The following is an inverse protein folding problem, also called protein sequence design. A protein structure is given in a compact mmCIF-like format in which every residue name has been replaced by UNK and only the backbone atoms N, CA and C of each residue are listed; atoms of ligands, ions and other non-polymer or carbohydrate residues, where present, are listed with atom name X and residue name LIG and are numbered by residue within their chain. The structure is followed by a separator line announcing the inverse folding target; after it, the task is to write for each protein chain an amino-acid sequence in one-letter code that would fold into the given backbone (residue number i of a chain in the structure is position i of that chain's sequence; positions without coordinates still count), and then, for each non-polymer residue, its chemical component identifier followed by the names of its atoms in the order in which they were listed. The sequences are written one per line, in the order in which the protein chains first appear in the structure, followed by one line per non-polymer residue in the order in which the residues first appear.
data_IF_412248471129
#
_entry.id   IF_412248471129
#
_cell.length_a   1.000
_cell.length_b   1.000
_cell.length_c   1.000
_cell.angle_alpha   90.00
_cell.angle_beta   90.00
_cell.angle_gamma   90.00
#
_symmetry.space_group_name_H-M   'P 1'
#
loop_
_entity.id
_entity.type
_entity.pdbx_description
1 polymer ?
#
# COMPACT_ATOMS: atom_id res chain seq x y z
N UNK A 1 -26.89 -69.03 -7.81
CA UNK A 1 -27.14 -68.61 -6.44
C UNK A 1 -27.94 -67.31 -5.70
N UNK A 2 -29.25 -67.18 -5.72
CA UNK A 2 -30.09 -65.73 -6.07
C UNK A 2 -29.45 -65.25 -4.60
N UNK A 3 -29.54 -64.02 -5.20
CA UNK A 3 -29.18 -63.24 -4.03
C UNK A 3 -30.47 -62.50 -3.52
N UNK A 4 -30.29 -63.01 -2.12
CA UNK A 4 -31.50 -62.67 -1.22
C UNK A 4 -32.16 -61.15 -0.94
N UNK A 5 -33.32 -61.35 -1.43
CA UNK A 5 -33.74 -59.72 -1.48
C UNK A 5 -33.86 -59.59 -0.48
N UNK A 6 -33.11 -59.93 1.15
CA UNK A 6 -32.71 -59.74 2.70
C UNK A 6 -31.83 -58.84 2.11
N UNK A 7 -30.98 -59.28 1.20
CA UNK A 7 -29.98 -58.28 1.38
C UNK A 7 -30.03 -57.20 0.67
N UNK A 8 -30.48 -56.87 -0.30
CA UNK A 8 -30.97 -56.18 -1.64
C UNK A 8 -31.74 -54.97 -0.47
N UNK A 9 -32.43 -55.40 0.10
CA UNK A 9 -33.72 -54.18 1.07
C UNK A 9 -32.22 -53.87 2.07
N UNK A 10 -31.33 -54.46 2.78
CA UNK A 10 -30.43 -53.99 3.92
C UNK A 10 -29.55 -52.97 3.07
N UNK A 11 -29.31 -52.77 2.01
CA UNK A 11 -28.17 -52.05 1.62
C UNK A 11 -29.31 -50.92 1.07
N UNK A 12 -29.91 -51.15 0.16
CA UNK A 12 -31.02 -49.76 0.15
C UNK A 12 -31.50 -49.01 1.41
N UNK A 13 -31.48 -49.49 2.90
CA UNK A 13 -31.77 -49.33 3.86
C UNK A 13 -30.45 -48.43 4.08
N UNK A 14 -29.76 -49.05 3.95
CA UNK A 14 -27.79 -48.37 4.72
C UNK A 14 -28.04 -46.92 3.68
N UNK A 15 -28.02 -47.16 2.14
CA UNK A 15 -27.71 -45.98 1.33
C UNK A 15 -28.48 -44.72 1.55
N UNK A 16 -30.19 -44.69 1.74
CA UNK A 16 -31.31 -43.77 2.48
C UNK A 16 -30.48 -43.49 3.71
N UNK A 17 -30.23 -43.95 4.53
CA UNK A 17 -29.42 -43.62 5.72
C UNK A 17 -28.49 -42.67 5.77
N UNK A 18 -27.08 -43.27 4.49
CA UNK A 18 -26.25 -42.55 4.56
C UNK A 18 -26.60 -41.31 4.04
N UNK A 19 -27.85 -41.21 2.79
CA UNK A 19 -28.35 -39.36 2.37
C UNK A 19 -28.72 -38.75 3.36
N UNK A 20 -29.42 -39.13 4.38
CA UNK A 20 -30.14 -38.27 5.25
C UNK A 20 -28.99 -38.24 5.98
N UNK A 21 -27.75 -38.66 6.71
CA UNK A 21 -27.03 -38.08 7.63
C UNK A 21 -26.09 -37.31 6.36
N UNK A 22 -26.02 -37.32 5.24
CA UNK A 22 -25.59 -36.35 4.51
C UNK A 22 -25.87 -34.93 4.36
N UNK A 23 -27.39 -34.69 4.23
CA UNK A 23 -27.86 -33.58 4.51
C UNK A 23 -28.56 -32.95 5.55
N UNK A 24 -28.64 -34.28 6.62
CA UNK A 24 -28.11 -33.16 7.98
C UNK A 24 -26.78 -32.40 8.43
N UNK A 25 -25.56 -33.29 8.14
CA UNK A 25 -24.63 -32.54 7.57
C UNK A 25 -24.40 -31.00 6.98
N UNK A 26 -24.84 -31.26 5.86
CA UNK A 26 -25.69 -29.75 5.06
C UNK A 26 -26.14 -28.77 5.65
N UNK A 27 -27.32 -29.67 6.47
CA UNK A 27 -28.22 -28.33 7.04
C UNK A 27 -27.38 -27.59 8.30
N UNK A 28 -26.81 -28.24 8.85
CA UNK A 28 -25.94 -28.22 10.51
C UNK A 28 -24.75 -27.35 9.66
N UNK A 29 -23.88 -27.33 8.69
CA UNK A 29 -22.66 -26.59 8.19
C UNK A 29 -23.60 -25.24 7.61
N UNK A 30 -24.51 -25.05 6.84
CA UNK A 30 -25.34 -23.98 6.84
C UNK A 30 -26.38 -23.68 7.85
N UNK A 31 -26.29 -23.92 8.62
CA UNK A 31 -27.28 -23.40 10.04
C UNK A 31 -25.99 -22.98 10.97
N UNK A 32 -24.73 -23.17 10.84
CA UNK A 32 -23.47 -22.68 11.38
C UNK A 32 -22.93 -21.35 10.64
N UNK A 33 -23.14 -21.70 8.70
CA UNK A 33 -22.77 -20.39 8.07
C UNK A 33 -23.77 -19.33 8.66
N UNK A 34 -24.89 -19.42 8.41
CA UNK A 34 -25.82 -18.46 9.37
C UNK A 34 -25.62 -17.95 10.38
N UNK A 35 -25.47 -18.76 11.56
CA UNK A 35 -24.93 -18.38 12.45
C UNK A 35 -23.67 -17.50 12.80
N UNK A 36 -22.71 -18.03 11.85
CA UNK A 36 -21.65 -17.20 11.48
C UNK A 36 -22.04 -16.20 10.97
N UNK A 37 -22.66 -15.69 10.21
CA UNK A 37 -23.19 -14.65 9.44
C UNK A 37 -24.12 -13.72 10.36
N UNK A 38 -24.59 -14.28 11.15
CA UNK A 38 -25.64 -13.30 12.11
C UNK A 38 -24.56 -12.98 13.39
N UNK A 39 -23.91 -13.12 13.81
CA UNK A 39 -22.69 -13.11 15.00
C UNK A 39 -21.98 -12.23 14.27
N UNK A 40 -21.73 -12.03 13.05
CA UNK A 40 -20.97 -11.19 11.89
C UNK A 40 -21.83 -10.12 12.38
N UNK A 41 -23.01 -10.02 11.74
CA UNK A 41 -23.83 -9.05 11.47
C UNK A 41 -24.10 -8.25 13.24
N UNK A 42 -24.05 -9.07 14.57
CA UNK A 42 -24.49 -8.37 15.53
C UNK A 42 -23.24 -7.90 16.29
N UNK A 43 -21.84 -8.17 15.72
CA UNK A 43 -20.79 -7.54 15.85
C UNK A 43 -20.48 -6.60 15.29
N UNK A 44 -21.34 -5.73 14.21
CA UNK A 44 -21.26 -4.47 13.68
C UNK A 44 -22.50 -3.90 14.38
N UNK A 45 -21.74 -2.49 15.30
CA UNK A 45 -23.09 -1.60 15.57
C UNK A 45 -23.38 -0.76 14.42
N UNK A 46 -25.16 -0.43 14.42
CA UNK A 46 -25.41 0.77 13.60
C UNK A 46 -25.10 0.90 12.66
N UNK A 47 -24.98 0.74 11.48
CA UNK A 47 -25.09 1.39 9.80
C UNK A 47 -23.60 1.65 9.58
N UNK A 48 -22.90 0.93 8.92
CA UNK A 48 -21.85 1.39 8.41
C UNK A 48 -22.12 1.19 6.86
N UNK A 49 -21.89 1.86 6.12
CA UNK A 49 -22.52 1.89 4.58
C UNK A 49 -21.83 0.84 3.78
N UNK A 50 -22.74 0.13 2.68
CA UNK A 50 -22.37 -1.01 2.05
C UNK A 50 -21.03 -1.05 1.19
N UNK A 51 -20.85 0.76 0.85
CA UNK A 51 -19.40 0.99 0.09
C UNK A 51 -18.42 0.54 1.22
N UNK A 52 -18.57 1.52 2.28
CA UNK A 52 -17.48 0.76 3.48
C UNK A 52 -17.33 -0.45 3.97
N UNK A 53 -18.19 -1.14 3.92
CA UNK A 53 -17.89 -2.26 4.11
C UNK A 53 -16.52 -3.18 3.10
N UNK A 54 -17.15 -3.25 1.75
CA UNK A 54 -16.52 -3.36 0.87
C UNK A 54 -15.10 -2.63 0.00
N UNK A 55 -14.75 -1.89 0.88
CA UNK A 55 -13.85 -0.84 0.53
C UNK A 55 -13.49 0.11 -0.69
N UNK A 56 -15.20 0.37 -1.27
CA UNK A 56 -15.08 0.76 -2.52
C UNK A 56 -14.98 2.42 -2.20
N UNK A 57 -13.57 2.61 -3.31
CA UNK A 57 -13.56 4.22 -3.53
C UNK A 57 -13.26 4.34 -5.67
N UNK A 58 -14.42 4.71 -5.87
CA UNK A 58 -14.26 4.91 -7.19
C UNK A 58 -13.37 5.61 -7.62
N UNK A 59 -12.80 5.46 -8.74
CA UNK A 59 -11.91 6.15 -9.09
C UNK A 59 -12.47 7.95 -9.94
N UNK A 60 -12.07 8.70 -9.50
CA UNK A 60 -12.21 10.03 -10.06
C UNK A 60 -12.06 10.44 -11.32
N UNK A 61 -12.88 10.81 -12.60
CA UNK A 61 -12.60 10.96 -13.57
C UNK A 61 -11.23 11.65 -13.67
N UNK A 62 -10.58 12.46 -13.32
CA UNK A 62 -9.21 13.19 -13.48
C UNK A 62 -8.15 11.96 -13.40
N UNK A 63 -8.06 11.12 -12.24
CA UNK A 63 -7.59 10.53 -12.19
C UNK A 63 -7.86 8.71 -13.17
N UNK A 64 -8.76 8.56 -13.67
CA UNK A 64 -8.63 7.75 -14.86
C UNK A 64 -8.33 8.34 -16.28
N UNK A 65 -8.75 9.43 -16.29
CA UNK A 65 -8.06 9.93 -17.94
C UNK A 65 -6.59 9.88 -17.45
N UNK A 66 -6.23 10.08 -16.37
CA UNK A 66 -4.34 10.86 -16.09
C UNK A 66 -4.27 9.23 -16.31
N UNK A 67 -4.37 8.07 -15.75
CA UNK A 67 -4.18 6.54 -16.36
C UNK A 67 -4.07 6.13 -17.48
N UNK A 68 -5.26 6.49 -18.24
CA UNK A 68 -5.75 6.02 -19.60
C UNK A 68 -4.77 6.63 -20.58
N UNK A 69 -4.58 8.02 -20.12
CA UNK A 69 -3.77 9.11 -20.87
C UNK A 69 -1.77 8.26 -20.84
N UNK A 70 -1.61 8.52 -19.62
CA UNK A 70 -0.43 7.30 -19.20
C UNK A 70 -0.26 6.00 -19.85
N UNK A 71 -0.92 5.57 -20.48
CA UNK A 71 -0.74 3.86 -20.94
C UNK A 71 0.13 3.89 -22.43
N UNK A 72 1.17 3.15 -22.82
CA UNK A 72 2.26 3.00 -24.03
C UNK A 72 1.60 2.85 -24.84
N UNK A 73 0.13 2.83 -25.57
CA UNK A 73 -0.77 2.39 -26.19
C UNK A 73 -1.36 3.65 -27.00
N UNK A 74 -1.86 3.94 -28.45
CA UNK A 74 -2.64 4.79 -28.97
C UNK A 74 -4.00 3.97 -29.68
N UNK A 75 -3.30 2.07 -29.54
CA UNK A 75 -4.40 1.34 -30.08
C UNK A 75 -4.36 0.21 -29.22
N UNK A 76 -6.00 -0.24 -29.05
CA UNK A 76 -6.15 -1.52 -28.21
C UNK A 76 -7.40 -2.67 -28.66
N UNK A 77 -7.03 -3.54 -28.67
CA UNK A 77 -8.42 -4.47 -29.17
C UNK A 77 -9.54 -5.08 -28.10
N UNK A 78 -8.09 -4.92 -27.30
CA UNK A 78 -8.93 -5.72 -25.71
C UNK A 78 -8.30 -4.91 -24.75
N UNK A 79 -9.13 -4.79 -23.68
CA UNK A 79 -9.23 -4.39 -22.44
C UNK A 79 -10.04 -4.82 -21.27
N UNK A 80 -8.96 -5.09 -19.86
CA UNK A 80 -9.62 -5.89 -18.90
C UNK A 80 -9.38 -5.18 -17.40
N UNK A 81 -10.45 -4.69 -17.09
CA UNK A 81 -10.45 -4.67 -15.41
C UNK A 81 -10.89 -5.63 -14.14
N UNK A 82 -9.66 -6.10 -13.15
CA UNK A 82 -9.71 -6.99 -12.36
C UNK A 82 -10.97 -6.68 -11.73
N UNK A 83 -11.18 -5.61 -11.43
CA UNK A 83 -12.07 -4.83 -10.20
C UNK A 83 -12.84 -3.77 -10.55
N UNK A 84 -13.50 -3.42 -11.33
CA UNK A 84 -14.30 -2.51 -12.42
C UNK A 84 -15.06 -1.63 -11.73
N UNK A 85 -15.60 -2.08 -10.96
CA UNK A 85 -17.03 -1.77 -9.91
C UNK A 85 -17.65 -1.31 -10.84
N UNK A 86 -17.94 0.09 -10.85
CA UNK A 86 -19.03 0.83 -11.74
C UNK A 86 -18.42 0.79 -13.25
N UNK A 87 -17.29 0.17 -13.58
CA UNK A 87 -16.66 1.01 -15.14
C UNK A 87 -16.06 2.02 -15.16
N UNK A 88 -15.92 2.88 -14.33
CA UNK A 88 -15.43 4.46 -14.69
C UNK A 88 -13.97 4.33 -15.47
N UNK A 89 -13.22 3.14 -15.07
CA UNK A 89 -11.91 3.19 -16.06
C UNK A 89 -12.20 2.11 -17.38
N UNK A 90 -13.27 1.65 -17.70
CA UNK A 90 -13.38 0.84 -19.06
C UNK A 90 -14.31 1.70 -19.71
N UNK A 91 -15.43 2.73 -18.65
CA UNK A 91 -15.55 3.83 -19.64
C UNK A 91 -14.86 4.48 -20.06
N UNK A 92 -13.65 5.05 -19.50
CA UNK A 92 -12.97 6.42 -20.14
C UNK A 92 -11.89 5.91 -21.07
N UNK A 93 -11.60 4.68 -20.92
CA UNK A 93 -10.51 3.48 -21.97
C UNK A 93 -11.73 3.59 -23.41
N UNK A 94 -12.99 3.57 -23.44
CA UNK A 94 -13.75 3.11 -24.33
C UNK A 94 -13.30 4.98 -25.03
N UNK A 95 -13.28 5.38 -24.73
CA UNK A 95 -13.18 7.40 -25.07
C UNK A 95 -11.96 7.30 -25.71
N UNK A 96 -11.06 7.03 -25.46
CA UNK A 96 -9.72 6.31 -25.95
C UNK A 96 -9.62 5.32 -27.06
N UNK A 97 -10.20 4.24 -27.13
CA UNK A 97 -9.63 3.29 -27.81
C UNK A 97 -10.94 2.84 -28.63
N UNK A 98 -11.52 3.19 -30.01
CA UNK A 98 -12.74 3.23 -30.67
C UNK A 98 -12.83 1.53 -30.64
N UNK A 99 -13.58 0.96 -30.15
CA UNK A 99 -13.98 -0.67 -30.92
C UNK A 99 -13.54 -1.72 -30.03
N UNK A 100 -12.95 -1.14 -28.95
CA UNK A 100 -12.04 -2.32 -27.85
C UNK A 100 -13.27 -3.12 -27.81
N UNK A 101 -12.93 -4.04 -27.41
CA UNK A 101 -13.69 -5.16 -26.41
C UNK A 101 -13.36 -5.09 -25.08
N UNK A 102 -14.29 -4.53 -24.21
CA UNK A 102 -13.78 -4.27 -23.25
C UNK A 102 -14.12 -5.74 -22.47
N UNK A 103 -13.48 -5.69 -20.88
CA UNK A 103 -13.87 -6.81 -20.45
C UNK A 103 -14.28 -6.39 -19.21
N UNK A 104 -14.89 -6.55 -17.75
CA UNK A 104 -14.99 -5.66 -16.46
C UNK A 104 -15.36 -7.21 -15.79
N UNK A 105 -14.78 -7.21 -14.51
CA UNK A 105 -14.55 -8.22 -13.45
C UNK A 105 -14.96 -7.60 -12.59
N UNK A 106 -16.37 -8.13 -11.48
CA UNK A 106 -16.65 -8.12 -10.35
C UNK A 106 -16.99 -8.96 -9.74
N UNK A 107 -16.63 -8.63 -8.32
CA UNK A 107 -17.30 -9.81 -7.10
C UNK A 107 -18.88 -9.34 -6.85
N UNK A 108 -19.44 -7.80 -7.20
CA UNK A 108 -20.23 -7.55 -6.64
C UNK A 108 -21.22 -7.41 -7.99
N UNK A 109 -22.68 -8.17 -7.81
CA UNK A 109 -23.23 -8.39 -9.24
C UNK A 109 -24.07 -7.09 -9.13
N UNK A 110 -23.98 -6.55 -8.74
CA UNK A 110 -24.90 -4.85 -8.89
C UNK A 110 -24.04 -4.06 -9.97
N UNK A 111 -22.40 -4.19 -9.71
CA UNK A 111 -21.56 -3.24 -10.32
C UNK A 111 -21.79 -4.53 -11.67
N UNK A 112 -21.96 -5.76 -11.78
CA UNK A 112 -22.04 -6.43 -12.89
C UNK A 112 -23.06 -5.85 -13.67
N UNK A 113 -23.96 -5.77 -13.03
CA UNK A 113 -24.89 -5.27 -14.12
C UNK A 113 -25.28 -3.96 -14.94
N UNK A 114 -24.03 -3.11 -14.07
CA UNK A 114 -23.93 -1.91 -14.68
C UNK A 114 -23.13 -1.92 -15.99
N UNK A 115 -22.06 -2.44 -15.87
CA UNK A 115 -21.00 -2.97 -16.81
C UNK A 115 -22.03 -3.90 -18.01
N UNK A 116 -23.12 -4.84 -17.60
CA UNK A 116 -23.51 -5.06 -18.76
C UNK A 116 -24.59 -4.06 -19.92
N UNK A 117 -24.40 -2.69 -19.40
CA UNK A 117 -25.05 -1.94 -19.92
C UNK A 117 -24.05 -1.08 -21.14
N UNK A 118 -22.51 -0.90 -20.85
CA UNK A 118 -21.67 -0.81 -21.76
C UNK A 118 -21.45 -1.39 -22.75
N UNK A 119 -21.44 -0.11 -23.88
CA UNK A 119 -21.03 -1.05 -25.00
C UNK A 119 -20.05 -1.42 -25.65
N UNK A 120 -19.96 -2.53 -26.06
CA UNK A 120 -18.52 -3.54 -26.06
C UNK A 120 -18.30 -4.12 -25.17
N UNK A 121 -19.01 -4.60 -24.21
CA UNK A 121 -18.48 -4.77 -22.91
C UNK A 121 -18.93 -6.18 -22.76
N UNK A 122 -18.20 -7.27 -22.15
CA UNK A 122 -18.22 -8.42 -21.16
C UNK A 122 -17.85 -8.58 -20.15
N UNK A 123 -18.94 -8.45 -18.98
CA UNK A 123 -19.21 -8.64 -17.77
C UNK A 123 -18.79 -9.88 -17.26
N UNK A 124 -17.98 -10.07 -15.95
CA UNK A 124 -17.95 -11.49 -15.69
C UNK A 124 -18.08 -11.20 -13.90
N UNK A 125 -19.48 -11.86 -13.41
CA UNK A 125 -19.12 -11.70 -11.75
C UNK A 125 -18.78 -13.03 -11.04
N UNK A 126 -17.73 -12.18 -10.27
CA UNK A 126 -16.64 -13.27 -9.81
C UNK A 126 -15.97 -12.86 -8.58
N UNK A 127 -14.78 -13.59 -8.21
CA UNK A 127 -14.23 -13.20 -6.83
C UNK A 127 -12.80 -13.81 -8.18
N UNK A 128 -12.13 -12.55 -8.31
CA UNK A 128 -10.63 -12.44 -9.20
C UNK A 128 -9.42 -13.39 -8.63
N UNK A 129 -9.55 -12.62 -6.82
CA UNK A 129 -8.37 -13.60 -6.33
C UNK A 129 -8.14 -15.11 -6.38
N UNK A 130 -9.07 -15.41 -6.59
CA UNK A 130 -9.12 -17.50 -6.59
C UNK A 130 -8.56 -17.83 -7.65
N UNK A 131 -7.70 -18.91 -7.72
CA UNK A 131 -7.00 -19.78 -8.89
C UNK A 131 -8.01 -19.57 -10.13
N UNK A 132 -8.88 -20.56 -9.75
CA UNK A 132 -9.99 -21.09 -10.66
C UNK A 132 -10.71 -20.07 -11.48
N UNK A 133 -11.26 -18.78 -10.71
CA UNK A 133 -11.45 -17.64 -11.45
C UNK A 133 -10.36 -16.95 -12.28
N UNK A 134 -9.63 -16.34 -12.05
CA UNK A 134 -8.19 -16.26 -12.69
C UNK A 134 -7.93 -17.16 -14.20
N UNK A 135 -8.35 -18.33 -13.60
CA UNK A 135 -8.01 -19.34 -15.08
C UNK A 135 -9.33 -19.10 -16.11
N UNK A 136 -10.77 -18.94 -15.05
CA UNK A 136 -11.65 -18.34 -16.44
C UNK A 136 -11.59 -17.65 -16.89
N UNK A 137 -11.12 -16.14 -16.12
CA UNK A 137 -10.62 -15.02 -16.66
C UNK A 137 -9.64 -15.09 -18.15
N UNK A 138 -8.75 -15.83 -17.75
CA UNK A 138 -7.54 -16.31 -18.91
C UNK A 138 -8.52 -17.07 -20.37
N UNK A 139 -9.78 -17.71 -19.77
CA UNK A 139 -10.46 -18.61 -20.60
C UNK A 139 -11.01 -17.42 -21.93
N UNK A 140 -11.30 -16.27 -21.11
CA UNK A 140 -12.53 -15.53 -22.13
C UNK A 140 -11.45 -14.90 -23.23
N UNK A 141 -10.22 -14.83 -22.89
CA UNK A 141 -9.92 -14.25 -24.45
C UNK A 141 -8.12 -14.37 -24.17
N UNK A 142 -8.02 -14.96 -25.42
CA UNK A 142 -6.52 -15.40 -25.42
C UNK A 142 -5.31 -14.54 -25.26
N UNK A 143 -5.78 -12.72 -25.85
CA UNK A 143 -4.56 -11.83 -24.75
C UNK A 143 -5.50 -10.89 -24.15
N UNK A 144 -5.09 -9.96 -23.58
CA UNK A 144 -5.29 -8.95 -23.29
C UNK A 144 -4.49 -7.65 -23.88
N UNK A 145 -4.21 -6.91 -24.61
CA UNK A 145 -3.75 -5.79 -25.06
C UNK A 145 -3.78 -4.54 -24.19
N UNK A 146 -4.69 -4.53 -23.19
CA UNK A 146 -4.60 -3.22 -21.81
C UNK A 146 -5.05 -4.00 -20.96
N UNK A 147 -4.43 -3.99 -19.76
CA UNK A 147 -4.77 -4.19 -18.19
C UNK A 147 -4.95 -3.26 -17.38
N UNK A 148 -6.23 -2.38 -17.38
CA UNK A 148 -6.28 -1.61 -16.19
C UNK A 148 -7.26 -1.54 -14.95
N UNK A 149 -6.63 -1.03 -13.53
CA UNK A 149 -7.22 -1.31 -12.28
C UNK A 149 -7.18 -0.01 -11.47
N UNK A 150 -8.30 0.18 -10.51
CA UNK A 150 -7.69 0.44 -9.55
C UNK A 150 -8.62 -0.48 -8.43
N UNK A 151 -7.69 -1.26 -7.85
CA UNK A 151 -8.11 -2.10 -7.00
C UNK A 151 -8.41 -1.72 -5.92
N UNK A 152 -9.26 -2.73 -4.87
CA UNK A 152 -9.77 -2.22 -3.28
C UNK A 152 -8.97 -2.20 -2.12
N UNK A 153 -8.89 -1.78 -1.38
CA UNK A 153 -7.64 -1.01 -0.47
C UNK A 153 -7.59 -1.67 1.09
N UNK A 154 -7.63 -2.91 1.14
CA UNK A 154 -7.55 -3.99 2.32
C UNK A 154 -7.11 -5.13 2.76
N UNK A 155 -7.13 -5.32 4.15
CA UNK A 155 -6.37 -6.43 4.31
C UNK A 155 -6.96 -7.78 4.31
N UNK A 156 -6.15 -8.78 3.88
CA UNK A 156 -7.08 -9.85 3.53
C UNK A 156 -5.84 -11.52 4.13
N UNK A 157 -6.75 -12.52 4.71
CA UNK A 157 -5.49 -13.81 4.78
C UNK A 157 -5.63 -14.37 3.72
N UNK A 158 -3.82 -14.86 3.93
CA UNK A 158 -3.46 -15.83 2.38
C UNK A 158 -3.96 -17.25 2.79
N UNK A 159 -4.45 -17.74 1.35
CA UNK A 159 -4.76 -18.59 1.06
C UNK A 159 -3.35 -19.72 -0.07
N UNK A 160 -3.57 -20.87 0.17
CA UNK A 160 -2.63 -21.44 -0.27
C UNK A 160 -2.27 -21.04 -1.86
N UNK A 161 -3.12 -20.32 -2.63
CA UNK A 161 -2.89 -20.07 -4.04
C UNK A 161 -2.08 -18.91 -3.58
N UNK A 162 -2.53 -17.98 -2.81
CA UNK A 162 -2.19 -16.40 -2.26
C UNK A 162 -0.34 -16.26 -2.11
N UNK A 163 -0.14 -17.49 -1.15
CA UNK A 163 1.08 -18.03 -0.68
C UNK A 163 2.03 -17.71 -1.77
N UNK A 164 1.39 -19.21 -2.27
CA UNK A 164 2.51 -19.43 -3.62
C UNK A 164 2.55 -18.63 -4.86
N UNK A 165 2.00 -16.99 -5.13
CA UNK A 165 1.63 -16.53 -6.10
C UNK A 165 2.42 -14.92 -4.91
N UNK A 166 2.51 -14.99 -4.09
CA UNK A 166 3.36 -13.77 -3.26
C UNK A 166 4.94 -14.85 -3.55
N UNK A 167 4.98 -15.75 -2.94
CA UNK A 167 6.71 -16.74 -3.01
C UNK A 167 6.81 -16.30 -4.48
N UNK A 168 6.20 -16.23 -5.71
CA UNK A 168 6.76 -16.40 -7.01
C UNK A 168 7.11 -14.93 -7.65
N UNK A 169 6.46 -13.30 -6.79
CA UNK A 169 6.88 -12.67 -7.15
C UNK A 169 7.56 -11.89 -6.05
N UNK A 170 8.22 -12.77 -5.56
CA UNK A 170 9.40 -12.68 -4.66
C UNK A 170 9.40 -11.69 -3.09
N UNK A 171 8.08 -12.25 -2.49
CA UNK A 171 7.69 -11.45 -1.55
C UNK A 171 6.63 -12.81 -0.82
N UNK A 172 7.80 -13.01 0.01
CA UNK A 172 8.01 -14.36 1.09
C UNK A 172 7.73 -13.56 2.37
N UNK A 173 6.50 -13.05 2.14
CA UNK A 173 6.17 -12.65 3.68
C UNK A 173 5.56 -13.68 4.53
N UNK A 174 6.21 -13.82 5.97
CA UNK A 174 6.01 -15.20 7.04
C UNK A 174 4.42 -14.18 7.59
N UNK A 175 3.78 -13.51 6.95
CA UNK A 175 2.50 -12.94 7.57
C UNK A 175 0.93 -13.88 7.22
N UNK A 176 0.79 -13.74 8.41
CA UNK A 176 -0.74 -14.35 8.31
C UNK A 176 -2.16 -13.42 6.91
N UNK A 177 -1.23 -12.10 7.23
CA UNK A 177 -2.28 -11.54 5.97
C UNK A 177 -1.03 -10.81 4.90
N UNK A 178 -1.98 -10.06 4.00
CA UNK A 178 -1.80 -9.44 2.64
C UNK A 178 -2.06 -8.15 2.71
N UNK A 179 -2.22 -7.58 1.74
CA UNK A 179 -2.61 -6.47 0.83
C UNK A 179 -3.47 -6.72 -0.28
N UNK A 180 -4.97 -6.54 -0.42
CA UNK A 180 -5.29 -6.95 -1.53
C UNK A 180 -5.23 -6.51 -2.83
N UNK A 181 -4.53 -5.09 -2.82
CA UNK A 181 -4.39 -4.11 -3.94
C UNK A 181 -2.52 -4.27 -4.08
N UNK A 182 -2.23 -5.37 -3.37
CA UNK A 182 -0.93 -6.30 -3.99
C UNK A 182 -0.93 -7.05 -4.91
N UNK A 183 -1.95 -8.09 -4.46
CA UNK A 183 -1.92 -9.18 -5.22
C UNK A 183 -2.77 -8.56 -6.55
N UNK A 184 -4.06 -7.86 -6.77
CA UNK A 184 -4.08 -7.77 -8.20
C UNK A 184 -3.71 -6.71 -8.65
N UNK A 185 -1.89 -6.14 -8.04
CA UNK A 185 -1.09 -5.77 -8.98
C UNK A 185 -0.73 -6.76 -9.57
N UNK A 186 -0.20 -8.31 -8.80
CA UNK A 186 0.22 -9.69 -9.13
C UNK A 186 -0.31 -10.07 -10.25
N UNK A 187 -1.80 -9.95 -10.00
CA UNK A 187 -2.61 -10.34 -11.27
C UNK A 187 -2.57 -9.71 -12.72
N UNK A 188 -3.21 -8.33 -12.62
CA UNK A 188 -2.95 -7.57 -13.36
C UNK A 188 -1.72 -8.15 -14.44
N UNK A 189 -0.27 -7.82 -13.48
CA UNK A 189 0.92 -7.99 -14.37
C UNK A 189 0.57 -10.03 -15.07
N UNK A 190 0.26 -10.84 -14.49
CA UNK A 190 0.01 -11.89 -15.05
C UNK A 190 -0.78 -11.99 -16.00
N UNK A 191 -1.78 -10.94 -16.56
CA UNK A 191 -2.20 -11.08 -17.79
C UNK A 191 -1.78 -10.13 -18.99
N UNK A 192 -0.20 -9.79 -18.62
CA UNK A 192 0.20 -9.26 -19.47
C UNK A 192 0.98 -10.53 -19.99
N UNK A 193 1.10 -10.35 -21.99
CA UNK A 193 1.44 -10.74 -22.98
C UNK A 193 2.27 -10.14 -23.72
N UNK A 194 2.91 -10.35 -24.91
CA UNK A 194 3.59 -9.66 -25.44
C UNK A 194 2.99 -8.95 -26.06
N UNK A 195 3.43 -7.32 -26.37
CA UNK A 195 3.12 -6.21 -26.98
C UNK A 195 1.45 -6.18 -26.45
N UNK A 196 1.29 -6.00 -24.71
CA UNK A 196 0.45 -5.75 -23.84
C UNK A 196 1.34 -4.49 -22.99
N UNK A 197 0.45 -3.94 -22.47
CA UNK A 197 0.60 -2.68 -21.23
C UNK A 197 -0.57 -3.23 -20.36
N UNK A 198 0.02 -2.19 -18.80
CA UNK A 198 -0.69 -2.52 -17.89
C UNK A 198 -0.93 -0.99 -17.17
N UNK A 199 -1.74 -0.47 -16.95
CA UNK A 199 -2.06 0.78 -15.88
C UNK A 199 -2.64 0.75 -14.89
N UNK A 200 -2.42 0.81 -13.30
CA UNK A 200 -2.98 0.29 -12.36
C UNK A 200 -2.98 1.28 -11.15
N UNK A 201 -3.53 1.71 -10.47
CA UNK A 201 -3.71 2.51 -9.22
C UNK A 201 -3.13 1.62 -7.93
N UNK A 202 -1.87 2.35 -7.05
CA UNK A 202 -0.97 1.41 -6.33
C UNK A 202 -1.10 2.23 -4.95
N UNK A 203 -0.90 1.71 -3.91
CA UNK A 203 -0.06 2.63 -2.98
C UNK A 203 0.80 3.32 -2.87
N UNK A 204 1.43 4.01 -2.48
CA UNK A 204 2.86 4.53 -1.97
C UNK A 204 3.90 3.74 -1.72
N UNK A 205 3.54 2.66 -0.50
CA UNK A 205 5.08 1.74 -0.21
C UNK A 205 5.09 0.58 -1.13
N UNK A 206 4.27 0.78 -2.52
CA UNK A 206 5.19 -0.15 -3.25
C UNK A 206 6.06 0.48 -3.72
N UNK A 207 6.55 1.73 -3.74
CA UNK A 207 7.27 2.18 -4.54
C UNK A 207 7.80 3.29 -3.21
N UNK A 208 7.83 3.37 -2.29
CA UNK A 208 8.85 3.82 -1.01
C UNK A 208 8.82 2.75 -0.04
N UNK A 209 8.74 1.61 0.06
CA UNK A 209 8.97 0.91 1.49
C UNK A 209 10.20 -0.36 0.63
N UNK A 210 10.80 -0.40 2.06
CA UNK A 210 11.48 -1.71 1.94
C UNK A 210 11.41 -2.80 1.85
N UNK A 211 9.84 -3.07 2.54
CA UNK A 211 9.23 -4.57 2.27
C UNK A 211 8.43 -4.74 0.85
N UNK A 212 8.64 -3.99 0.12
CA UNK A 212 8.35 -4.06 -1.69
C UNK A 212 9.85 -3.49 -2.53
N UNK A 213 10.84 -3.86 -1.88
CA UNK A 213 11.95 -3.52 -3.05
C UNK A 213 11.82 -4.66 -3.29
N UNK A 214 12.01 -6.31 -3.07
CA UNK A 214 12.14 -7.74 -4.40
C UNK A 214 10.45 -7.41 -5.27
N UNK A 215 9.58 -6.79 -5.05
CA UNK A 215 8.25 -6.81 -5.77
C UNK A 215 9.17 -5.65 -7.03
N UNK A 216 9.86 -4.71 -6.53
CA UNK A 216 10.45 -3.38 -7.14
C UNK A 216 11.31 -4.17 -8.31
N UNK A 217 12.32 -5.37 -7.61
CA UNK A 217 13.19 -6.37 -8.61
C UNK A 217 12.81 -6.74 -9.48
N UNK A 218 11.54 -7.67 -9.04
CA UNK A 218 10.65 -8.33 -9.94
C UNK A 218 9.99 -7.55 -11.21
N UNK A 219 9.88 -6.52 -11.15
CA UNK A 219 8.86 -5.17 -11.98
C UNK A 219 10.32 -4.96 -13.10
N UNK A 220 11.28 -4.44 -12.31
CA UNK A 220 12.20 -4.17 -13.42
C UNK A 220 12.81 -5.27 -14.52
N UNK A 221 13.00 -6.27 -13.31
CA UNK A 221 13.25 -7.64 -14.96
C UNK A 221 12.33 -8.20 -15.55
N UNK A 222 11.18 -7.93 -15.30
CA UNK A 222 10.15 -8.18 -16.66
C UNK A 222 9.62 -7.31 -17.49
N UNK A 223 9.80 -5.75 -17.18
CA UNK A 223 9.21 -4.74 -17.93
C UNK A 223 10.65 -3.98 -18.57
N UNK A 224 10.77 -3.51 -19.46
CA UNK A 224 11.26 -2.57 -19.81
C UNK A 224 10.98 -1.20 -19.82
N UNK A 225 9.85 -1.00 -20.00
CA UNK A 225 9.15 0.54 -20.00
C UNK A 225 8.49 0.61 -18.81
N UNK A 226 8.47 1.71 -17.50
CA UNK A 226 8.17 1.70 -16.46
C UNK A 226 7.62 3.15 -15.96
N UNK A 227 6.48 3.54 -15.90
CA UNK A 227 6.15 5.16 -15.21
C UNK A 227 5.77 4.93 -14.41
N UNK A 228 5.72 5.55 -13.57
CA UNK A 228 5.19 5.89 -11.90
C UNK A 228 4.99 7.40 -11.40
N UNK A 229 3.64 7.40 -11.85
CA UNK A 229 2.72 8.79 -11.56
C UNK A 229 2.45 8.94 -9.87
N UNK A 230 3.10 10.22 -9.24
CA UNK A 230 2.65 10.22 -8.13
C UNK A 230 1.25 10.66 -8.08
N UNK A 231 0.02 10.21 -7.34
CA UNK A 231 -0.96 11.29 -6.93
C UNK A 231 -1.37 12.07 -6.01
N UNK A 232 -1.97 13.33 -6.43
CA UNK A 232 -2.43 13.74 -5.14
C UNK A 232 -2.65 13.55 -4.01
N UNK A 233 -2.28 13.76 -3.07
CA UNK A 233 -3.14 13.13 -1.46
C UNK A 233 -4.64 13.28 -1.22
N UNK A 234 -5.42 13.95 -2.52
CA UNK A 234 -6.60 14.18 -2.15
C UNK A 234 -7.23 13.64 -4.16
N UNK A 235 -6.60 12.74 -4.90
CA UNK A 235 -6.78 12.39 -6.12
C UNK A 235 -8.56 11.29 -5.71
N UNK A 236 -8.76 10.88 -4.37
CA UNK A 236 -9.58 10.18 -3.90
C UNK A 236 -10.54 10.52 -2.82
N UNK A 237 -11.89 10.37 -3.21
CA UNK A 237 -12.64 11.49 -2.17
C UNK A 237 -12.38 10.45 -0.87
N UNK A 238 -12.84 10.89 0.19
CA UNK A 238 -12.98 10.35 1.16
C UNK A 238 -11.60 9.26 2.06
N UNK A 239 -10.07 10.01 1.36
CA UNK A 239 -8.83 8.87 1.85
C UNK A 239 -7.68 9.91 1.31
N UNK A 240 -7.56 10.26 2.60
CA UNK A 240 -5.54 10.84 2.59
C UNK A 240 -5.07 9.86 2.07
N UNK A 241 -5.09 8.77 1.50
CA UNK A 241 -4.30 7.83 1.13
C UNK A 241 -3.36 8.23 -0.03
N UNK A 242 -1.51 8.64 -0.02
CA UNK A 242 -0.58 8.14 -0.62
C UNK A 242 -1.16 7.49 -2.19
N UNK A 243 -1.58 7.75 -3.18
CA UNK A 243 -1.29 6.45 -3.99
C UNK A 243 -0.86 6.88 -5.87
N UNK A 244 -0.18 5.88 -6.47
CA UNK A 244 0.13 6.20 -7.64
C UNK A 244 -0.10 5.63 -8.86
N UNK A 245 -0.38 5.92 -10.22
CA UNK A 245 -0.28 4.85 -11.49
C UNK A 245 0.81 4.49 -11.54
N UNK A 246 0.80 3.23 -11.69
CA UNK A 246 2.06 2.12 -12.34
C UNK A 246 1.48 2.17 -13.68
N UNK A 247 2.74 2.44 -14.62
CA UNK A 247 2.34 2.27 -15.99
C UNK A 247 3.48 1.36 -16.50
N UNK A 248 3.41 0.06 -17.09
CA UNK A 248 4.13 -1.21 -17.59
C UNK A 248 4.03 -1.60 -18.93
N UNK A 249 5.10 -1.46 -19.97
CA UNK A 249 4.64 -2.14 -20.86
C UNK A 249 5.59 -3.24 -21.65
N UNK A 250 5.57 -4.76 -21.72
CA UNK A 250 5.81 -5.85 -22.44
C UNK A 250 5.99 -5.17 -24.21
N UNK A 251 6.27 -4.74 -24.74
CA UNK A 251 6.10 -4.12 -25.65
C UNK A 251 7.20 -4.08 -26.82
N UNK A 252 7.59 -5.01 -27.84
CA UNK A 252 8.86 -4.69 -28.22
C UNK A 252 9.92 -3.37 -28.51
N UNK A 253 8.85 -3.00 -29.32
CA UNK A 253 9.47 -1.75 -30.09
C UNK A 253 9.88 -0.50 -29.31
N UNK A 254 9.66 -0.60 -27.73
CA UNK A 254 9.53 0.74 -26.75
C UNK A 254 10.94 0.33 -26.31
N UNK A 255 11.34 1.99 -26.21
CA UNK A 255 12.88 1.85 -25.71
C UNK A 255 12.47 1.43 -24.16
N UNK A 256 13.41 0.98 -23.77
CA UNK A 256 13.69 0.45 -22.59
C UNK A 256 13.96 2.14 -21.05
N UNK A 257 12.84 2.81 -20.62
CA UNK A 257 12.55 3.76 -19.81
C UNK A 257 11.66 3.48 -18.58
N UNK A 258 12.90 4.37 -17.69
CA UNK A 258 12.13 3.94 -16.30
C UNK A 258 11.50 5.68 -15.77
N UNK A 259 10.77 6.14 -15.57
CA UNK A 259 10.61 7.45 -15.17
C UNK A 259 9.59 7.50 -13.96
N UNK A 260 9.71 8.93 -13.11
CA UNK A 260 8.78 9.41 -12.20
C UNK A 260 8.48 10.65 -12.29
N UNK A 261 6.98 10.52 -11.84
CA UNK A 261 6.44 12.02 -11.51
C UNK A 261 5.25 12.37 -10.71
N UNK A 262 5.23 13.58 -10.77
CA UNK A 262 3.83 14.02 -10.06
C UNK A 262 3.08 14.23 -10.94
N UNK A 263 1.24 13.78 -10.17
CA UNK A 263 0.53 14.06 -11.38
C UNK A 263 0.07 16.29 -11.50
N UNK A 264 0.81 16.71 -10.51
CA UNK A 264 0.94 17.74 -10.44
C UNK A 264 2.46 19.16 -11.28
N UNK A 265 3.21 17.87 -11.74
CA UNK A 265 4.24 18.12 -12.58
C UNK A 265 4.33 17.67 -13.72
N UNK A 266 4.53 18.94 -15.00
CA UNK A 266 4.44 17.90 -16.30
C UNK A 266 5.71 16.94 -16.45
N UNK A 267 6.76 17.39 -15.49
CA UNK A 267 8.16 16.93 -15.86
C UNK A 267 8.73 15.79 -15.50
N UNK A 268 8.94 15.02 -16.35
CA UNK A 268 9.38 13.56 -15.44
C UNK A 268 10.91 13.44 -15.42
N UNK A 269 10.56 12.42 -14.24
CA UNK A 269 12.47 12.26 -13.63
C UNK A 269 12.61 11.18 -14.63
N UNK A 270 13.92 10.47 -14.75
CA UNK A 270 14.34 9.31 -15.74
C UNK A 270 15.33 8.44 -14.20
N UNK A 271 14.85 7.61 -14.39
CA UNK A 271 15.49 6.38 -13.31
C UNK A 271 16.37 5.54 -13.69
N UNK A 272 17.35 5.54 -13.12
CA UNK A 272 18.14 4.02 -13.17
C UNK A 272 17.23 2.71 -12.47
N UNK A 273 17.90 1.61 -12.98
CA UNK A 273 16.69 0.14 -12.33
C UNK A 273 17.25 0.46 -11.29
N UNK A 274 18.51 1.15 -10.36
CA UNK A 274 18.84 0.70 -8.78
C UNK A 274 18.41 2.40 -8.58
N UNK A 275 18.21 3.27 -8.88
CA UNK A 275 17.36 4.05 -8.38
C UNK A 275 15.34 3.37 -8.28
N UNK A 276 15.52 3.19 -9.21
CA UNK A 276 13.71 2.87 -9.31
C UNK A 276 13.73 1.38 -8.06
N UNK A 277 14.38 0.78 -7.90
CA UNK A 277 14.57 -0.49 -7.33
C UNK A 277 14.78 -0.35 -5.73
N UNK A 278 15.36 1.24 -5.18
CA UNK A 278 15.58 1.47 -4.01
C UNK A 278 14.14 2.44 -4.08
N UNK A 279 13.50 3.65 -4.55
CA UNK A 279 12.73 3.74 -4.27
C UNK A 279 12.15 4.75 -5.80
N UNK A 280 10.63 4.75 -5.75
CA UNK A 280 10.23 5.36 -7.40
C UNK A 280 9.80 6.70 -7.07
N UNK A 281 8.94 6.97 -5.82
CA UNK A 281 8.50 7.46 -5.32
C UNK A 281 9.00 9.33 -6.00
N UNK A 282 8.12 10.11 -6.57
CA UNK A 282 8.69 11.35 -7.02
C UNK A 282 9.07 12.02 -6.40
N UNK A 283 8.69 12.58 -5.36
CA UNK A 283 8.55 13.25 -3.75
C UNK A 283 10.30 12.60 -3.54
N UNK A 284 10.67 11.82 -3.30
CA UNK A 284 12.19 11.02 -2.70
C UNK A 284 12.91 11.50 -4.17
N UNK A 285 12.76 11.57 -5.23
CA UNK A 285 13.58 11.14 -6.50
C UNK A 285 13.63 12.86 -6.98
N UNK A 286 12.53 13.56 -6.88
CA UNK A 286 12.74 15.15 -7.19
C UNK A 286 13.77 15.74 -6.34
N UNK A 287 14.22 15.38 -5.23
CA UNK A 287 15.18 15.62 -4.12
C UNK A 287 16.46 15.71 -4.45
N UNK A 288 17.36 16.22 -5.20
CA UNK A 288 19.14 15.94 -5.43
C UNK A 288 19.96 16.52 -4.85
N UNK A 289 20.92 16.20 -3.83
CA UNK A 289 21.97 16.87 -2.90
C UNK A 289 23.01 16.49 -3.04
N UNK A 290 24.48 16.86 -2.62
CA UNK A 290 25.46 16.11 -2.32
C UNK A 290 25.76 14.82 -1.75
N UNK A 291 25.83 13.66 -2.38
CA UNK A 291 25.31 13.07 -1.15
C UNK A 291 27.16 12.50 -0.62
N UNK A 292 28.52 13.16 -1.16
CA UNK A 292 29.48 13.08 -0.19
C UNK A 292 29.92 13.85 0.81
N UNK A 293 28.61 14.65 1.64
CA UNK A 293 28.35 15.19 3.05
C UNK A 293 28.74 14.19 3.96
N UNK A 294 29.29 14.44 5.30
CA UNK A 294 29.54 13.80 6.53
C UNK A 294 28.01 13.29 7.06
N UNK A 295 27.30 12.19 6.78
CA UNK A 295 25.92 12.18 7.66
C UNK A 295 26.36 11.93 8.68
N UNK A 296 25.42 12.07 10.10
CA UNK A 296 25.40 11.44 11.40
C UNK A 296 25.51 10.13 11.35
N UNK A 297 25.60 9.68 10.36
CA UNK A 297 26.02 7.83 10.86
C UNK A 297 27.52 7.75 10.59
N UNK A 298 28.26 8.32 9.81
CA UNK A 298 29.51 8.82 9.36
C UNK A 298 30.19 9.64 10.65
N UNK A 299 29.25 10.59 11.31
CA UNK A 299 29.71 11.23 11.74
C UNK A 299 29.94 10.86 13.40
N UNK A 300 29.66 9.86 13.72
CA UNK A 300 29.52 9.17 15.38
C UNK A 300 28.35 9.61 16.01
N UNK A 301 27.60 10.71 15.74
CA UNK A 301 26.65 11.03 16.28
C UNK A 301 25.40 9.86 16.74
N UNK A 302 25.68 9.63 17.84
CA UNK A 302 24.03 8.89 18.18
C UNK A 302 22.89 8.74 17.90
N UNK A 303 22.18 8.61 17.30
CA UNK A 303 20.13 8.50 16.77
C UNK A 303 19.59 7.40 17.85
N UNK A 304 18.72 7.75 18.23
CA UNK A 304 17.99 6.48 18.93
C UNK A 304 16.32 7.08 18.72
N UNK A 305 15.48 5.69 18.45
CA UNK A 305 14.22 6.00 18.12
C UNK A 305 13.90 5.72 20.04
N UNK A 306 13.08 6.32 20.07
CA UNK A 306 12.25 6.33 21.53
C UNK A 306 11.34 4.58 21.78
N UNK A 307 11.06 3.90 22.94
CA UNK A 307 10.36 3.19 23.03
C UNK A 307 9.52 3.18 23.77
N UNK A 308 8.67 4.07 24.45
CA UNK A 308 7.58 3.80 25.01
C UNK A 308 6.45 3.57 24.01
N UNK A 309 5.82 3.19 24.15
CA UNK A 309 4.41 2.98 23.53
C UNK A 309 3.04 3.80 24.27
N UNK A 310 2.54 4.87 23.19
CA UNK A 310 1.43 5.56 23.87
C UNK A 310 0.40 4.27 24.36
N UNK A 311 0.24 4.20 26.00
CA UNK A 311 -0.86 3.64 26.70
C UNK A 311 -2.11 4.30 27.02
N UNK A 312 -3.16 3.96 26.98
CA UNK A 312 -4.28 5.07 28.01
C UNK A 312 -3.95 5.43 29.58
N UNK A 313 -2.96 4.78 30.36
CA UNK A 313 -2.08 4.93 31.27
C UNK A 313 -0.94 6.37 31.64
N UNK A 314 -0.79 6.48 30.32
CA UNK A 314 0.40 7.59 30.10
C UNK A 314 -0.46 8.90 29.54
N UNK A 315 -1.26 9.37 30.56
CA UNK A 315 -1.70 10.63 30.64
C UNK A 315 -0.37 11.54 30.45
N UNK A 316 -0.31 12.77 29.25
CA UNK A 316 0.92 13.44 29.51
C UNK A 316 1.48 14.03 30.81
N UNK A 317 2.95 13.33 31.54
CA UNK A 317 3.59 13.85 32.31
C UNK A 317 4.21 14.62 31.51
N UNK A 318 4.77 15.59 32.14
CA UNK A 318 5.23 16.86 31.53
C UNK A 318 6.88 16.55 31.29
N UNK A 319 7.25 14.81 31.57
CA UNK A 319 8.51 14.32 31.06
C UNK A 319 8.62 13.56 30.23
N UNK A 320 7.78 13.33 29.37
CA UNK A 320 7.65 12.84 28.26
C UNK A 320 7.19 13.47 26.93
N UNK A 321 7.83 13.12 25.77
CA UNK A 321 7.75 13.70 24.77
C UNK A 321 7.19 12.72 23.94
N UNK A 322 6.01 13.52 22.76
CA UNK A 322 5.53 12.31 21.56
C UNK A 322 5.83 13.32 20.78
N UNK A 323 5.16 13.09 19.34
CA UNK A 323 4.74 13.48 18.34
C UNK A 323 3.89 14.64 18.44
N UNK A 324 3.04 14.98 19.16
CA UNK A 324 1.87 15.67 19.64
C UNK A 324 2.71 16.71 20.31
N UNK A 325 3.68 16.61 20.93
CA UNK A 325 4.22 17.43 22.12
C UNK A 325 4.76 18.59 20.84
N UNK A 326 5.19 18.98 19.64
CA UNK A 326 5.81 19.87 18.48
C UNK A 326 4.45 20.69 17.83
N UNK A 327 3.77 21.27 18.45
CA UNK A 327 3.08 22.20 18.94
C UNK A 327 3.62 23.68 17.28
N UNK A 328 4.73 24.03 17.38
CA UNK A 328 5.59 25.03 16.65
C UNK A 328 6.42 24.15 15.61
N UNK A 329 7.25 24.70 14.76
CA UNK A 329 8.05 24.15 13.81
C UNK A 329 9.20 24.13 14.79
N UNK A 330 9.75 24.79 15.96
CA UNK A 330 10.74 24.70 16.99
C UNK A 330 10.31 24.81 18.08
N UNK A 331 10.60 23.60 18.89
CA UNK A 331 10.10 23.63 20.36
C UNK A 331 11.20 23.47 21.72
N UNK A 332 11.46 24.34 22.02
CA UNK A 332 11.89 24.21 23.46
C UNK A 332 11.71 23.34 24.65
N UNK A 333 12.04 22.34 24.77
CA UNK A 333 11.56 21.41 26.28
C UNK A 333 12.51 21.45 27.50
N UNK A 334 12.16 22.21 28.03
CA UNK A 334 12.41 22.26 29.79
C UNK A 334 11.62 21.61 30.88
N UNK A 335 11.74 20.87 31.88
CA UNK A 335 11.34 20.68 33.22
C UNK A 335 12.34 20.51 34.32
N UNK A 336 12.16 20.72 35.45
CA UNK A 336 13.00 20.60 36.86
C UNK A 336 13.10 18.84 37.65
N UNK A 337 13.21 17.79 36.28
CA UNK A 337 13.58 16.94 36.35
C UNK A 337 15.00 16.76 36.09
N UNK A 338 16.14 16.64 37.09
CA UNK A 338 17.51 16.27 36.69
C UNK A 338 18.07 15.29 36.89
N UNK A 339 17.01 13.78 36.89
CA UNK A 339 17.26 12.77 37.24
C UNK A 339 17.26 12.42 35.54
N UNK A 340 17.78 11.35 35.11
CA UNK A 340 17.61 10.58 34.11
C UNK A 340 16.96 9.19 34.72
N UNK A 341 15.76 8.60 34.66
CA UNK A 341 14.96 7.90 35.20
C UNK A 341 16.27 6.14 34.83
N UNK A 342 16.79 5.84 36.23
CA UNK A 342 17.23 4.69 35.47
C UNK A 342 16.11 3.14 35.06
N UNK A 343 15.53 3.45 33.64
CA UNK A 343 15.25 2.40 33.16
C UNK A 343 15.38 2.32 32.08
N UNK A 344 14.64 1.47 31.34
CA UNK A 344 14.92 0.64 29.86
C UNK A 344 14.42 1.83 28.86
N UNK A 345 13.60 3.03 28.99
CA UNK A 345 13.39 4.15 28.36
C UNK A 345 14.41 5.03 27.68
N UNK A 346 14.14 5.08 26.95
CA UNK A 346 15.31 6.08 26.02
C UNK A 346 14.83 7.50 26.54
N UNK A 347 16.15 8.35 26.88
CA UNK A 347 15.95 9.64 27.48
C UNK A 347 16.46 10.53 26.54
N UNK A 348 15.86 11.71 26.21
CA UNK A 348 16.33 12.73 26.17
C UNK A 348 17.22 13.84 27.28
N UNK A 349 18.09 14.29 27.41
CA UNK A 349 18.58 15.08 28.10
C UNK A 349 19.10 16.45 27.56
N UNK A 350 19.52 17.42 28.30
CA UNK A 350 19.94 19.17 27.92
C UNK A 350 20.62 19.03 27.04
N UNK A 351 20.68 19.39 25.71
CA UNK A 351 21.81 19.29 24.55
C UNK A 351 20.90 18.47 23.27
N UNK A 352 20.31 17.54 23.82
CA UNK A 352 19.77 16.27 22.60
C UNK A 352 18.46 17.30 21.68
N UNK A 353 18.67 16.41 20.55
CA UNK A 353 17.62 17.28 19.76
C UNK A 353 16.53 15.90 19.78
N UNK A 354 15.30 16.29 19.65
CA UNK A 354 14.26 15.89 19.17
C UNK A 354 13.56 16.17 18.17
N UNK A 355 13.07 15.12 17.04
CA UNK A 355 12.65 14.74 15.81
C UNK A 355 11.46 14.33 15.71
N UNK A 356 10.13 14.46 15.92
CA UNK A 356 8.75 13.71 15.34
C UNK A 356 9.15 12.64 14.11
N UNK A 357 8.92 11.31 14.24
CA UNK A 357 9.43 10.40 13.66
C UNK A 357 7.85 9.87 12.17
N UNK A 358 7.03 9.80 13.30
CA UNK A 358 5.61 9.77 12.36
C UNK A 358 4.66 11.27 12.81
N UNK A 359 3.91 11.36 11.43
CA UNK A 359 2.67 12.10 11.83
C UNK A 359 2.68 13.30 10.23
N UNK A 360 1.70 13.26 9.86
CA UNK A 360 1.87 14.23 8.17
C UNK A 360 1.91 15.79 8.62
N UNK A 361 1.68 16.02 10.11
CA UNK A 361 1.53 17.89 10.39
C UNK A 361 2.85 17.90 11.13
N UNK A 362 3.62 16.79 11.76
CA UNK A 362 4.66 17.16 12.62
C UNK A 362 5.85 16.90 12.09
N UNK A 363 5.70 15.58 11.03
CA UNK A 363 7.34 15.56 10.22
C UNK A 363 8.00 16.76 9.59
N UNK A 364 8.97 17.44 9.94
CA UNK A 364 10.19 18.41 9.58
C UNK A 364 10.04 19.67 10.84
N UNK A 365 9.39 19.05 12.03
CA UNK A 365 9.70 19.92 13.20
C UNK A 365 10.90 19.21 13.88
N UNK A 366 11.16 20.19 14.89
CA UNK A 366 12.35 19.82 15.66
C UNK A 366 12.34 20.66 16.69
N UNK A 367 13.21 20.09 18.01
CA UNK A 367 13.18 20.58 19.23
C UNK A 367 14.41 20.11 19.69
N UNK A 368 14.65 20.89 20.70
CA UNK A 368 15.72 20.46 22.00
C UNK A 368 15.52 21.06 23.17
N UNK A 369 16.29 19.85 23.84
CA UNK A 369 16.11 19.57 25.60
C UNK A 369 16.89 21.02 25.83
N UNK A 370 16.55 22.20 26.71
CA UNK A 370 17.27 23.58 27.15
C UNK A 370 17.61 22.54 28.57
N UNK A 371 16.55 22.07 29.26
CA UNK A 371 16.82 21.53 30.71
C UNK A 371 16.19 20.57 30.98
N UNK A 372 17.07 19.45 32.31
CA UNK A 372 15.99 18.34 32.05
C UNK A 372 16.34 17.05 31.66
N UNK A 373 15.30 16.34 31.97
CA UNK A 373 15.04 15.04 31.12
C UNK A 373 13.86 14.13 30.95
N UNK A 374 13.77 14.02 29.64
CA UNK A 374 12.78 13.60 28.91
C UNK A 374 12.70 11.95 27.95
N UNK A 375 11.57 11.07 29.08
CA UNK A 375 10.95 9.83 28.16
C UNK A 375 10.80 10.05 26.62
N UNK A 376 10.91 9.14 26.15
CA UNK A 376 10.89 9.62 24.67
C UNK A 376 9.67 8.34 24.29
N UNK A 377 9.04 8.64 23.39
CA UNK A 377 8.15 7.77 22.51
C UNK A 377 8.47 7.16 21.38
N UNK A 378 8.14 6.13 21.13
CA UNK A 378 7.94 5.31 19.95
C UNK A 378 8.14 6.37 18.31
N UNK A 379 7.64 7.26 18.70
CA UNK A 379 6.52 8.54 17.57
C UNK A 379 8.14 9.28 17.52
N UNK A 380 9.15 9.26 17.93
CA UNK A 380 10.04 10.41 18.12
C UNK A 380 11.76 9.94 18.29
N UNK A 381 12.23 10.71 17.58
CA UNK A 381 13.58 10.40 17.83
C UNK A 381 14.75 11.41 18.77
N UNK A 382 15.97 10.57 19.13
CA UNK A 382 16.31 11.46 19.98
C UNK A 382 17.87 11.65 19.29
N UNK A 383 18.92 12.34 18.93
CA UNK A 383 19.88 12.86 18.06
C UNK A 383 20.91 13.39 19.50
N UNK A 384 21.79 12.39 20.25
CA UNK A 384 22.88 12.59 21.04
C UNK A 384 23.77 13.50 20.68
N UNK A 385 23.69 14.83 21.75
CA UNK A 385 24.82 15.67 21.53
C UNK A 385 25.48 15.72 22.86
N UNK A 386 26.57 16.09 22.39
CA UNK A 386 27.87 16.15 23.18
C UNK A 386 27.72 16.91 24.03
N UNK A 387 27.49 18.27 23.76
CA UNK A 387 27.28 19.77 24.48
C UNK A 387 25.84 20.20 23.81
N UNK A 388 25.45 21.43 24.53
CA UNK A 388 24.23 22.03 24.24
C UNK A 388 24.33 22.49 22.72
N UNK A 389 25.25 23.24 22.88
CA UNK A 389 26.17 24.31 21.13
C UNK A 389 25.51 23.08 19.69
N UNK A 390 26.33 22.02 19.95
CA UNK A 390 26.12 20.93 19.29
C UNK A 390 24.90 20.49 19.08
N UNK A 391 24.23 20.62 19.63
CA UNK A 391 23.02 20.28 19.66
C UNK A 391 21.85 21.36 19.26
N UNK A 392 22.29 22.26 19.03
CA UNK A 392 21.81 24.03 18.69
C UNK A 392 22.08 23.86 17.11
N UNK A 393 23.58 23.56 17.02
CA UNK A 393 23.99 23.53 15.61
C UNK A 393 22.81 22.62 14.53
N UNK A 394 23.10 21.00 15.08
CA UNK A 394 22.19 20.07 14.90
C UNK A 394 20.88 20.44 14.57
N UNK A 395 20.06 20.93 15.06
CA UNK A 395 18.77 21.54 15.35
C UNK A 395 18.80 22.95 14.38
N UNK A 396 19.33 23.45 13.97
CA UNK A 396 19.77 24.80 12.89
C UNK A 396 19.73 23.89 11.29
N UNK A 397 20.47 22.95 11.35
CA UNK A 397 20.58 21.81 10.06
C UNK A 397 19.27 21.77 10.07
N UNK A 398 18.87 20.87 11.09
CA UNK A 398 17.16 20.36 10.72
C UNK A 398 15.85 21.11 10.14
N UNK A 399 16.30 22.65 10.76
CA UNK A 399 15.24 23.74 10.61
C UNK A 399 15.46 24.54 9.56
N UNK A 400 17.01 24.19 8.52
CA UNK A 400 16.65 25.06 7.47
C UNK A 400 16.30 24.54 5.95
N UNK A 401 16.13 25.21 5.28
CA UNK A 401 15.26 24.73 4.35
C UNK A 401 15.59 23.66 3.63
N UNK A 402 17.13 23.33 3.44
CA UNK A 402 17.66 21.96 3.41
C UNK A 402 17.05 20.96 4.37
N UNK A 403 17.34 20.83 5.73
CA UNK A 403 17.09 19.87 6.60
C UNK A 403 15.19 19.76 6.47
N UNK A 404 14.80 20.57 5.82
CA UNK A 404 12.63 20.51 6.18
C UNK A 404 12.93 20.08 4.83
N UNK A 405 13.09 20.12 3.37
CA UNK A 405 13.02 19.73 2.26
C UNK A 405 13.16 18.15 2.13
N UNK A 406 14.56 18.17 3.39
CA UNK A 406 15.33 16.78 2.98
C UNK A 406 14.51 15.79 3.72
N UNK A 407 14.03 16.44 5.06
CA UNK A 407 13.16 15.51 5.45
C UNK A 407 11.64 15.34 4.79
N UNK A 408 11.09 16.01 4.59
CA UNK A 408 9.76 15.94 3.42
C UNK A 408 10.31 15.08 2.46
N UNK A 409 11.36 14.88 1.81
CA UNK A 409 11.91 14.47 0.69
C UNK A 409 11.40 12.41 0.92
N UNK A 410 12.41 12.54 1.89
CA UNK A 410 12.71 10.96 2.46
C UNK A 410 11.47 10.47 2.97
N UNK A 411 10.00 11.14 4.04
CA UNK A 411 9.16 10.74 4.48
C UNK A 411 8.34 9.73 3.58
N UNK A 412 7.98 8.81 3.96
CA UNK A 412 6.96 8.02 3.00
C UNK A 412 5.59 7.48 3.98
N UNK A 413 5.11 6.64 3.30
CA UNK A 413 3.94 5.77 3.78
C UNK A 413 2.38 6.51 3.30
N UNK A 414 1.08 5.62 3.41
CA UNK A 414 -0.13 6.16 2.86
C UNK A 414 -0.77 7.06 3.35
N UNK A 415 -1.20 6.56 4.91
CA UNK A 415 -2.08 7.88 5.24
C UNK A 415 -0.70 8.76 6.77
N UNK A 416 -0.93 8.60 7.39
CA UNK A 416 0.42 9.07 8.34
C UNK A 416 1.85 8.70 7.58
N UNK A 417 2.11 9.92 7.27
CA UNK A 417 3.67 9.66 6.78
C UNK A 417 4.75 9.53 8.48
N UNK A 418 5.84 8.72 7.94
CA UNK A 418 6.91 8.54 8.61
C UNK A 418 8.17 8.41 8.21
N UNK A 419 9.36 8.60 8.94
CA UNK A 419 10.56 8.04 8.31
C UNK A 419 11.47 7.01 9.54
N UNK A 420 11.87 6.42 8.72
CA UNK A 420 13.03 5.26 9.54
C UNK A 420 14.00 5.65 10.54
N UNK A 421 14.96 5.13 11.40
CA UNK A 421 16.23 5.16 11.89
C UNK A 421 17.10 5.26 10.95
N UNK A 422 16.87 4.48 10.00
CA UNK A 422 18.07 4.01 8.96
C UNK A 422 17.56 5.42 7.81
N UNK A 423 16.61 6.31 7.72
CA UNK A 423 16.23 7.07 6.79
C UNK A 423 16.71 8.17 7.74
N UNK A 424 16.78 8.75 9.19
CA UNK A 424 17.24 10.03 9.74
C UNK A 424 18.65 9.94 9.58
N UNK A 425 19.41 9.12 10.28
CA UNK A 425 21.14 8.61 10.34
C UNK A 425 21.37 8.90 9.05
N UNK A 426 20.82 9.11 7.34
CA UNK A 426 21.67 9.56 6.76
C UNK A 426 20.76 10.95 6.25
N UNK A 427 20.98 12.10 7.52
CA UNK A 427 20.95 13.32 7.27
C UNK A 427 22.19 13.86 7.49
N UNK A 428 22.43 14.72 5.97
CA UNK A 428 23.93 15.21 5.82
C UNK A 428 23.71 16.35 6.75
N UNK A 429 25.00 16.53 7.21
CA UNK A 429 25.55 17.31 8.11
C UNK A 429 26.05 18.42 7.71
N UNK A 430 25.77 19.76 6.95
CA UNK A 430 25.71 20.72 6.27
C UNK A 430 26.40 22.00 7.31
#
# INVERSE_FOLDING_TARGET
MPISLTKIKHLNYLLNDMAIRHDDLRAVAFQKQEQKRRKFKLSMGKTISRKKRLSQYYTNRDVAELLISSLPSDEASTIIDLSAGEGSLLMTAALKYDNAKLYGIDIDDENCRKLDLLQNTTSICLDATHSASFDKIKAQNSTYGIVIGNPPFYTAEHTAYTRFLFKEWALNHKTKYYRAEVLFLMLSLKLLDRDSCCGIVVPDTIFSSEKYKPLREKITSLFKYIDVIELDNKAFLGTEARTHILTVSNKKSISPSITTRSSKKNKAIRLKKEEFIERADHQYNSFKYNNNEKTIETSGIKVMRGNISKTKKTQLHDAIIHSSSFYNDFSLFENNNDSAENGSAVQAVKGDVVVPRVGTRCLGKVGIIRNGSFSITDCVFVIKASEYECGEMVAAALKSKFGVDWIKSISKGIGAQYITLNDIKKLPLR
#
